data_IF_302221562180
#
_entry.id   IF_302221562180
#
_cell.length_a   1.000
_cell.length_b   1.000
_cell.length_c   1.000
_cell.angle_alpha   90.00
_cell.angle_beta   90.00
_cell.angle_gamma   90.00
#
_symmetry.space_group_name_H-M   'P 1'
#
loop_
_entity.id
_entity.type
_entity.pdbx_description
1 polymer ?
#
# COMPACT_ATOMS: atom_id res chain seq x y z
N UNK A 1 -9.09 8.60 29.91
CA UNK A 1 -8.82 9.25 28.67
C UNK A 1 -7.32 8.54 27.66
N UNK A 2 -6.55 8.18 28.38
CA UNK A 2 -5.05 7.49 28.26
C UNK A 2 -5.83 5.85 27.48
N UNK A 3 -6.71 5.26 28.14
CA UNK A 3 -7.28 3.95 28.09
C UNK A 3 -7.83 3.79 27.00
N UNK A 4 -9.00 5.05 26.64
CA UNK A 4 -10.10 5.02 25.53
C UNK A 4 -8.65 5.05 23.92
N UNK A 5 -7.47 5.73 23.92
CA UNK A 5 -7.03 6.31 23.11
C UNK A 5 -6.06 4.89 22.80
N UNK A 6 -5.52 4.40 24.21
CA UNK A 6 -4.89 3.18 23.62
C UNK A 6 -5.54 2.06 23.16
N UNK A 7 -6.72 1.99 23.71
CA UNK A 7 -7.72 1.01 22.62
C UNK A 7 -8.22 1.40 21.21
N UNK A 8 -8.56 2.45 21.12
CA UNK A 8 -8.48 2.98 19.37
C UNK A 8 -7.36 2.82 18.86
N UNK A 9 -6.17 3.23 19.33
CA UNK A 9 -5.08 2.81 18.66
C UNK A 9 -4.25 1.27 18.01
N UNK A 10 -4.83 0.81 19.30
CA UNK A 10 -4.63 -0.94 19.15
C UNK A 10 -6.08 -1.22 18.24
N UNK A 11 -6.98 -0.92 17.68
CA UNK A 11 -8.13 -1.28 16.97
C UNK A 11 -7.77 -0.80 15.93
N UNK A 12 -6.98 0.18 15.63
CA UNK A 12 -6.73 1.36 14.52
C UNK A 12 -5.18 0.12 13.61
N UNK A 13 -4.60 -0.40 14.41
CA UNK A 13 -3.32 -1.29 14.24
C UNK A 13 -4.18 -2.51 13.97
N UNK A 14 -4.79 -3.12 14.36
CA UNK A 14 -5.46 -4.65 13.63
C UNK A 14 -6.20 -4.41 12.31
N UNK A 15 -6.32 -3.54 11.99
CA UNK A 15 -7.25 -3.17 10.18
C UNK A 15 -6.27 -3.85 9.51
N UNK A 16 -6.46 -4.66 8.53
CA UNK A 16 -5.95 -4.97 7.34
C UNK A 16 -6.53 -3.93 6.50
N UNK A 17 -5.03 -3.57 5.59
CA UNK A 17 -5.40 -3.31 4.14
C UNK A 17 -5.48 -4.34 3.19
N UNK A 18 -6.93 -4.15 2.77
CA UNK A 18 -7.26 -5.19 1.38
C UNK A 18 -7.13 -4.62 0.47
N UNK A 19 -7.28 -3.47 0.20
CA UNK A 19 -7.94 -3.03 -1.55
C UNK A 19 -9.22 -2.81 -1.62
N UNK A 20 -10.34 -3.14 -0.97
CA UNK A 20 -11.64 -3.24 -0.87
C UNK A 20 -12.30 -2.40 -0.61
N UNK A 21 -12.14 -0.81 -1.72
CA UNK A 21 -13.13 -0.32 -1.88
C UNK A 21 -13.54 0.24 -2.98
N UNK A 22 -15.25 0.37 -2.45
CA UNK A 22 -16.22 0.55 -3.93
C UNK A 22 -15.70 1.99 -4.94
N UNK A 23 -15.58 2.93 -3.88
CA UNK A 23 -16.13 4.20 -4.33
C UNK A 23 -14.89 5.06 -3.62
N UNK A 24 -13.42 5.06 -4.38
CA UNK A 24 -12.83 5.75 -4.45
C UNK A 24 -13.09 7.27 -4.37
N UNK A 25 -12.88 8.47 -3.78
CA UNK A 25 -12.99 9.99 -4.13
C UNK A 25 -12.78 10.41 -5.62
N UNK A 26 -13.41 11.06 -5.69
CA UNK A 26 -13.26 11.71 -7.69
C UNK A 26 -12.23 12.67 -7.24
N UNK A 27 -11.57 13.24 -6.45
CA UNK A 27 -10.72 13.78 -6.15
C UNK A 27 -9.57 13.24 -6.56
N UNK A 28 -9.44 12.22 -5.82
CA UNK A 28 -7.78 11.54 -6.30
C UNK A 28 -7.79 10.88 -7.84
N UNK A 29 -9.22 10.38 -8.63
CA UNK A 29 -8.85 10.43 -9.72
C UNK A 29 -8.28 11.49 -10.84
N UNK A 30 -8.42 12.72 -10.24
CA UNK A 30 -8.32 14.06 -10.77
C UNK A 30 -6.73 14.83 -10.18
N UNK A 31 -6.06 13.61 -9.66
CA UNK A 31 -4.77 13.87 -8.86
C UNK A 31 -3.75 13.20 -9.78
N UNK A 32 -3.81 12.72 -10.81
CA UNK A 32 -2.95 11.63 -11.85
C UNK A 32 -1.84 12.32 -11.51
N UNK A 33 -0.90 13.36 -11.37
CA UNK A 33 -0.18 13.56 -11.60
C UNK A 33 0.94 13.63 -9.91
N UNK A 34 0.26 12.99 -9.05
CA UNK A 34 0.61 13.24 -7.57
C UNK A 34 0.24 11.65 -6.89
N UNK A 35 -0.56 10.92 -7.31
CA UNK A 35 -0.74 9.51 -6.97
C UNK A 35 -1.50 8.61 -8.09
N UNK A 36 -0.54 7.54 -7.71
CA UNK A 36 -1.13 6.41 -8.81
C UNK A 36 -1.90 5.85 -7.93
N UNK A 37 -3.41 5.78 -8.80
CA UNK A 37 -4.62 5.35 -8.61
C UNK A 37 -4.60 4.05 -8.22
N UNK A 38 -4.76 3.49 -7.41
CA UNK A 38 -5.16 2.14 -6.62
C UNK A 38 -6.80 2.14 -6.80
N UNK A 39 -7.94 1.13 -7.63
CA UNK A 39 -8.98 1.11 -7.24
C UNK A 39 -9.33 -0.79 -7.22
N UNK A 40 -7.86 -1.21 -7.60
CA UNK A 40 -7.73 -2.88 -7.71
C UNK A 40 -9.17 -3.68 -6.34
N UNK A 41 -9.63 -4.68 -6.69
CA UNK A 41 -10.45 -5.05 -5.87
C UNK A 41 -9.50 -6.86 -5.21
N UNK A 42 -8.51 -6.55 -4.96
CA UNK A 42 -7.56 -8.02 -4.93
C UNK A 42 -6.87 -8.29 -3.71
N UNK A 43 -7.21 -6.93 -2.65
CA UNK A 43 -6.49 -7.51 -1.08
C UNK A 43 -4.23 -7.38 -1.48
N UNK A 44 -3.95 -6.83 -2.68
CA UNK A 44 -2.72 -6.78 -3.04
C UNK A 44 -2.49 -5.35 -3.43
N UNK A 45 -3.06 -4.36 -2.55
CA UNK A 45 -2.91 -2.92 -2.55
C UNK A 45 -1.17 -2.25 -2.05
N UNK A 46 -0.86 -3.13 -1.00
CA UNK A 46 0.75 -2.51 -0.13
C UNK A 46 1.26 -3.19 -1.15
N UNK A 47 1.01 -4.19 -2.08
CA UNK A 47 2.46 -5.29 -2.77
C UNK A 47 2.43 -4.09 -4.07
N UNK A 48 1.66 -3.32 -4.47
CA UNK A 48 1.49 -2.67 -5.91
C UNK A 48 2.07 -1.53 -5.26
N UNK A 49 1.80 -0.83 -3.97
CA UNK A 49 2.38 0.47 -3.44
C UNK A 49 4.43 0.31 -3.16
N UNK A 50 4.54 -1.34 -2.67
CA UNK A 50 5.69 -1.70 -2.22
C UNK A 50 6.79 -1.63 -3.96
N UNK A 51 5.79 -2.29 -4.80
CA UNK A 51 6.23 -2.34 -6.28
C UNK A 51 6.50 -1.24 -6.71
N UNK A 52 5.96 -0.62 -6.69
CA UNK A 52 6.36 1.26 -7.00
C UNK A 52 7.66 1.63 -6.07
N UNK A 53 7.70 1.43 -4.87
CA UNK A 53 9.31 1.86 -4.19
C UNK A 53 9.97 1.29 -5.08
N UNK A 54 10.07 0.12 -5.12
CA UNK A 54 11.22 -1.12 -5.70
C UNK A 54 11.68 -0.24 -6.93
N UNK A 55 10.75 -0.31 -7.65
CA UNK A 55 10.50 -0.29 -9.35
C UNK A 55 10.10 0.89 -9.53
N UNK A 56 10.56 2.06 -9.62
CA UNK A 56 10.20 3.86 -10.05
C UNK A 56 9.53 3.63 -11.42
N UNK A 57 10.37 3.14 -12.60
CA UNK A 57 9.77 2.78 -13.51
C UNK A 57 8.05 2.37 -13.77
N UNK A 58 7.71 1.46 -12.89
CA UNK A 58 6.16 1.43 -12.99
C UNK A 58 5.38 2.53 -12.12
N UNK A 59 6.12 3.76 -11.88
CA UNK A 59 5.04 4.90 -11.54
C UNK A 59 4.73 6.26 -12.66
N UNK A 60 5.34 5.30 -14.25
CA UNK A 60 5.37 6.41 -15.17
C UNK A 60 4.23 6.10 -16.14
N UNK A 61 3.26 6.55 -16.16
CA UNK A 61 2.22 6.89 -16.78
C UNK A 61 1.76 6.64 -18.07
N UNK A 62 2.75 6.66 -19.15
CA UNK A 62 2.85 6.28 -20.43
C UNK A 62 3.77 4.69 -20.76
N UNK A 63 4.06 3.92 -19.86
CA UNK A 63 4.34 2.62 -19.40
C UNK A 63 3.81 1.47 -18.67
N UNK A 64 2.85 1.96 -18.11
CA UNK A 64 2.46 0.95 -17.10
C UNK A 64 1.38 0.83 -16.49
N UNK A 65 0.92 -0.35 -16.99
CA UNK A 65 -0.65 -0.43 -16.98
C UNK A 65 -0.63 -1.25 -15.56
N UNK A 66 -1.71 -1.57 -14.83
CA UNK A 66 -2.18 -1.86 -13.61
C UNK A 66 -1.48 -3.56 -13.55
N UNK A 67 -1.15 -4.20 -14.71
CA UNK A 67 -1.49 -5.49 -14.76
C UNK A 67 0.29 -5.86 -14.56
N UNK A 68 0.89 -4.58 -15.41
CA UNK A 68 2.38 -4.48 -14.42
C UNK A 68 2.71 -4.77 -13.04
N UNK A 69 2.03 -3.71 -12.46
CA UNK A 69 2.38 -3.40 -10.83
C UNK A 69 1.82 -4.64 -10.68
N UNK A 70 0.36 -5.04 -11.02
CA UNK A 70 0.34 -6.45 -10.20
C UNK A 70 0.95 -7.65 -10.24
N UNK A 71 1.75 -8.18 -11.51
CA UNK A 71 2.23 -8.85 -11.64
C UNK A 71 3.61 -8.63 -10.83
N UNK A 72 4.33 -7.54 -10.20
CA UNK A 72 5.31 -7.38 -9.10
C UNK A 72 5.06 -7.30 -7.93
N UNK A 73 3.59 -7.15 -8.16
CA UNK A 73 2.79 -7.10 -6.60
C UNK A 73 2.80 -8.65 -6.15
N UNK A 74 2.56 -9.54 -6.75
CA UNK A 74 2.06 -11.09 -7.02
C UNK A 74 3.62 -11.60 -6.35
N UNK A 75 4.53 -11.31 -7.21
CA UNK A 75 5.91 -11.52 -6.95
C UNK A 75 6.74 -11.12 -5.52
N UNK A 76 6.06 -9.99 -5.16
CA UNK A 76 6.72 -9.92 -3.89
C UNK A 76 5.99 -10.02 -2.94
N UNK A 77 4.46 -10.45 -2.45
CA UNK A 77 3.69 -11.55 -1.65
C UNK A 77 4.61 -13.19 -1.59
N UNK A 78 5.21 -13.09 -2.97
CA UNK A 78 4.98 -14.77 -2.83
C UNK A 78 6.51 -14.79 -2.36
N UNK A 79 7.57 -13.96 -2.74
CA UNK A 79 8.54 -14.05 -2.15
C UNK A 79 9.00 -14.00 -0.52
N UNK A 80 8.14 -12.97 0.15
CA UNK A 80 7.70 -12.89 1.51
C UNK A 80 7.15 -14.10 1.81
N UNK A 81 6.73 -15.30 1.52
CA UNK A 81 6.18 -16.64 1.76
C UNK A 81 7.51 -17.84 1.17
N UNK A 82 8.38 -17.21 1.03
CA UNK A 82 9.63 -18.16 0.52
C UNK A 82 9.10 -18.52 -1.00
N UNK A 83 8.78 -18.20 -1.74
CA UNK A 83 8.49 -18.69 -3.35
C UNK A 83 8.65 -17.86 -4.19
N UNK A 84 9.57 -18.42 -4.76
CA UNK A 84 9.98 -17.75 -6.13
C UNK A 84 9.65 -18.37 -7.56
N UNK A 85 9.28 -17.95 -8.27
CA UNK A 85 9.02 -18.28 -9.94
C UNK A 85 9.53 -17.05 -10.86
N UNK A 86 9.54 -17.68 -12.03
CA UNK A 86 10.45 -17.27 -13.51
C UNK A 86 9.06 -16.60 -14.10
N UNK A 87 7.79 -17.75 -14.84
CA UNK A 87 7.29 -17.62 -15.87
C UNK A 87 5.46 -18.20 -14.98
N UNK A 88 5.76 -19.37 -14.37
CA UNK A 88 4.29 -19.81 -13.99
C UNK A 88 4.27 -20.01 -12.16
N UNK A 89 3.35 -19.07 -11.53
CA UNK A 89 3.08 -19.47 -10.54
C UNK A 89 3.03 -20.61 -10.11
N UNK A 90 3.79 -21.52 -9.42
CA UNK A 90 3.63 -22.60 -8.52
C UNK A 90 2.19 -22.62 -8.19
N UNK A 91 1.85 -24.13 -7.84
CA UNK A 91 0.29 -24.45 -7.40
C UNK A 91 -0.09 -24.15 -6.26
N UNK A 92 1.56 -23.84 -5.06
CA UNK A 92 1.33 -23.47 -3.90
C UNK A 92 1.02 -21.62 -3.38
N UNK A 93 2.02 -21.16 -4.53
CA UNK A 93 1.66 -19.50 -4.83
C UNK A 93 0.34 -19.74 -5.00
N UNK A 94 -0.25 -20.07 -6.21
CA UNK A 94 -1.71 -19.99 -6.23
C UNK A 94 -2.32 -20.06 -5.05
N UNK A 95 -2.64 -21.01 -4.30
CA UNK A 95 -3.33 -20.90 -3.15
C UNK A 95 -3.04 -19.73 -2.02
N UNK A 96 -1.73 -19.24 -2.07
CA UNK A 96 -1.41 -18.02 -1.15
C UNK A 96 -2.34 -16.90 -1.20
N UNK A 97 -1.86 -16.75 -2.62
CA UNK A 97 -3.06 -15.57 -3.62
C UNK A 97 -4.52 -15.54 -3.52
N UNK A 98 -4.59 -16.65 -3.24
CA UNK A 98 -6.29 -16.82 -3.39
C UNK A 98 -6.85 -16.75 -2.00
N UNK A 99 -6.03 -17.16 -1.00
CA UNK A 99 -6.49 -17.10 0.55
C UNK A 99 -5.97 -15.83 1.20
N UNK A 100 -5.28 -14.75 0.17
CA UNK A 100 -4.49 -13.89 1.27
C UNK A 100 -5.60 -12.46 1.34
N UNK A 101 -6.23 -12.51 2.06
CA UNK A 101 -6.96 -10.90 3.11
C UNK A 101 -6.40 -10.16 3.24
N UNK A 102 -5.66 -9.62 3.02
CA UNK A 102 -4.80 -8.16 3.19
C UNK A 102 -3.66 -8.09 3.90
N UNK A 103 -3.04 -7.36 4.71
CA UNK A 103 -1.78 -7.20 5.07
C UNK A 103 -2.49 -6.02 6.48
N UNK A 104 -1.86 -6.38 7.56
CA UNK A 104 -2.02 -5.49 8.88
C UNK A 104 -1.02 -4.18 8.59
N UNK A 105 -1.26 -3.25 9.41
CA UNK A 105 -0.36 -1.75 9.65
C UNK A 105 0.91 -2.22 10.01
N UNK A 106 1.30 -3.32 11.07
CA UNK A 106 2.44 -3.49 11.59
C UNK A 106 3.38 -4.65 10.80
N UNK A 107 2.49 -5.12 10.18
CA UNK A 107 3.24 -6.07 9.21
C UNK A 107 3.59 -5.67 7.88
N UNK A 108 2.77 -4.41 6.94
CA UNK A 108 3.60 -3.65 6.74
C UNK A 108 4.58 -2.98 7.03
N UNK A 109 4.65 -2.46 8.11
CA UNK A 109 5.78 -1.65 8.82
C UNK A 109 7.15 -2.65 8.26
N UNK A 110 7.06 -4.28 8.95
CA UNK A 110 8.56 -5.29 8.80
C UNK A 110 8.15 -5.23 7.26
N UNK A 111 7.63 -5.51 6.47
CA UNK A 111 7.92 -5.57 4.80
C UNK A 111 8.24 -4.37 4.35
N UNK A 112 8.33 -3.15 4.92
CA UNK A 112 8.66 -1.87 4.36
C UNK A 112 10.53 -2.21 5.12
N UNK A 113 10.70 -2.32 6.08
CA UNK A 113 12.08 -2.75 6.93
C UNK A 113 12.80 -3.50 6.03
N UNK A 114 11.81 -4.70 5.61
CA UNK A 114 12.56 -5.63 4.99
C UNK A 114 13.03 -5.55 3.39
N UNK A 115 12.06 -4.51 2.88
CA UNK A 115 12.96 -4.33 1.35
C UNK A 115 13.52 -3.14 1.71
N UNK A 116 14.06 -2.34 2.40
CA UNK A 116 14.86 -1.21 3.01
C UNK A 116 14.27 0.14 2.22
N UNK A 117 12.81 0.45 2.54
CA UNK A 117 12.30 1.61 2.44
C UNK A 117 11.65 2.35 3.48
N UNK A 118 11.92 3.57 3.75
CA UNK A 118 11.24 4.57 4.72
C UNK A 118 10.06 4.76 4.02
N UNK A 119 8.96 5.08 5.10
CA UNK A 119 7.92 5.86 4.48
C UNK A 119 6.99 6.55 5.28
N UNK A 120 6.87 7.84 4.45
CA UNK A 120 6.01 8.84 4.91
C UNK A 120 3.83 8.34 4.79
N UNK A 121 3.38 8.76 5.86
CA UNK A 121 2.31 8.02 5.39
C UNK A 121 1.06 9.19 5.44
N UNK A 122 0.41 9.54 4.59
CA UNK A 122 -0.37 10.43 4.48
C UNK A 122 -1.59 9.60 4.55
N UNK A 123 -2.46 10.21 5.33
CA UNK A 123 -3.57 10.08 5.26
C UNK A 123 -4.97 11.25 4.35
N UNK A 124 -6.25 10.94 3.64
CA UNK A 124 -6.97 12.31 3.02
C UNK A 124 -8.69 11.46 4.50
N UNK A 125 -8.68 13.30 4.84
CA UNK A 125 -9.75 13.42 5.42
C UNK A 125 -10.81 14.11 4.46
N UNK A 126 -11.74 13.05 4.23
CA UNK A 126 -13.03 13.02 3.52
C UNK A 126 -14.08 14.55 3.70
N UNK A 127 -14.43 14.50 4.74
CA UNK A 127 -15.27 15.24 5.12
C UNK A 127 -14.13 16.99 5.16
N UNK A 128 -13.10 16.97 5.43
CA UNK A 128 -12.39 18.30 5.54
C UNK A 128 -11.84 18.64 4.40
N UNK A 129 -11.35 17.62 3.14
CA UNK A 129 -10.67 17.67 2.22
C UNK A 129 -9.49 18.18 2.46
N UNK A 130 -8.94 17.47 3.58
CA UNK A 130 -7.57 17.76 3.30
C UNK A 130 -6.82 16.42 3.57
N UNK A 131 -5.32 16.49 3.52
CA UNK A 131 -4.22 15.26 3.43
C UNK A 131 -2.99 15.54 4.63
N UNK A 132 -2.91 14.76 5.21
CA UNK A 132 -2.35 15.09 7.04
C UNK A 132 -1.65 13.63 7.23
N UNK A 133 -0.19 14.22 7.34
CA UNK A 133 0.76 13.24 7.50
C UNK A 133 0.62 12.49 9.36
N UNK A 134 0.32 11.36 8.85
CA UNK A 134 -0.15 10.69 9.82
C UNK A 134 0.71 9.49 10.70
N UNK A 135 2.15 9.38 10.44
CA UNK A 135 2.58 8.08 10.57
C UNK A 135 4.18 7.99 9.79
N UNK A 136 5.65 8.33 10.05
CA UNK A 136 6.51 8.33 9.53
C UNK A 136 7.67 6.91 10.11
N UNK A 137 7.58 6.17 9.20
CA UNK A 137 8.46 4.79 9.21
C UNK A 137 9.65 5.45 9.23
N UNK A 138 10.56 5.43 9.45
CA UNK A 138 11.71 6.05 9.30
C UNK A 138 13.29 4.65 9.97
N UNK A 139 13.59 3.83 8.93
CA UNK A 139 14.49 3.02 9.79
C UNK A 139 16.04 3.16 9.38
N UNK A 140 16.40 3.59 8.10
CA UNK A 140 17.62 3.97 8.26
C UNK A 140 17.75 4.74 6.84
N UNK A 141 18.98 5.92 7.03
CA UNK A 141 19.40 7.28 6.20
C UNK A 141 19.48 6.47 4.65
N UNK A 142 19.64 5.46 4.42
CA UNK A 142 20.27 4.91 3.34
C UNK A 142 19.15 4.46 2.54
N UNK A 143 18.25 4.06 3.27
CA UNK A 143 17.03 3.38 2.34
C UNK A 143 16.09 4.46 1.45
N UNK A 144 15.15 3.78 0.75
CA UNK A 144 14.57 4.66 0.04
C UNK A 144 13.25 5.53 0.43
N UNK A 145 13.11 6.48 0.46
CA UNK A 145 12.25 7.51 0.80
C UNK A 145 10.85 6.88 -0.17
N UNK A 146 10.09 6.84 0.45
CA UNK A 146 8.64 6.47 -0.14
C UNK A 146 7.71 7.50 0.59
N UNK A 147 6.48 7.83 -0.22
CA UNK A 147 5.18 8.26 0.09
C UNK A 147 3.96 7.70 0.00
N UNK A 148 3.16 7.54 1.02
CA UNK A 148 2.06 6.37 1.31
C UNK A 148 0.65 7.31 1.16
N UNK A 149 -0.30 7.40 0.58
CA UNK A 149 -1.82 7.78 0.75
C UNK A 149 -2.80 6.66 1.53
N UNK A 150 -2.99 6.86 2.87
CA UNK A 150 -4.36 5.88 3.19
C UNK A 150 -5.47 6.50 3.03
N UNK A 151 -6.11 5.64 2.72
CA UNK A 151 -7.65 5.90 2.23
C UNK A 151 -8.53 4.80 3.35
N UNK A 152 -9.07 5.31 3.95
CA UNK A 152 -10.21 4.30 4.94
C UNK A 152 -11.44 4.83 4.74
N UNK A 153 -11.97 3.33 4.84
CA UNK A 153 -13.74 3.57 4.22
C UNK A 153 -14.13 2.02 5.36
N UNK A 154 -14.85 2.45 6.48
CA UNK A 154 -15.47 1.59 7.29
C UNK A 154 -14.50 0.85 7.89
N UNK A 155 -14.06 -0.48 7.80
CA UNK A 155 -13.29 -0.85 8.34
C UNK A 155 -12.09 -1.90 7.57
N UNK A 156 -12.30 -1.25 6.13
CA UNK A 156 -11.11 -1.53 5.00
C UNK A 156 -10.24 0.01 5.27
N UNK A 157 -9.04 -0.25 4.83
CA UNK A 157 -7.86 0.72 4.69
C UNK A 157 -7.69 -0.21 3.68
N UNK A 158 -7.20 0.89 2.45
CA UNK A 158 -6.59 1.08 0.81
C UNK A 158 -5.17 2.41 1.02
N UNK A 159 -4.41 1.70 0.44
CA UNK A 159 -2.99 2.32 -0.05
C UNK A 159 -2.67 2.45 -0.93
N UNK A 160 -2.34 3.58 -1.20
CA UNK A 160 -2.09 4.53 -3.07
C UNK A 160 -0.57 4.91 -2.65
N UNK A 161 0.34 4.74 -3.93
CA UNK A 161 1.42 5.54 -4.08
C UNK A 161 1.61 7.15 -4.47
N UNK A 162 2.43 7.43 -3.41
CA UNK A 162 2.15 9.32 -3.98
C UNK A 162 3.63 9.75 -5.03
N UNK A 163 3.35 10.17 -6.12
CA UNK A 163 4.67 10.30 -6.81
C UNK A 163 5.49 12.02 -6.48
N UNK A 164 4.82 12.80 -6.04
CA UNK A 164 5.41 13.95 -5.24
C UNK A 164 4.09 14.53 -4.53
N UNK A 165 4.64 14.51 -3.07
CA UNK A 165 4.36 14.79 -1.71
C UNK A 165 4.64 16.22 -1.60
N UNK A 166 5.07 17.32 -2.12
CA UNK A 166 5.04 18.56 -2.18
C UNK A 166 3.69 19.70 -2.90
N UNK A 167 3.24 18.43 -3.64
CA UNK A 167 2.28 19.21 -4.50
C UNK A 167 0.84 18.87 -4.24
#
# INVERSE_FOLDING_TARGET
LSIVNSIAFTVSRMRKVSGHIKDLPIEFKKQHNNIIVDDEDDNLCWYRFLACCLYPELTDSHTFRITNRTQRAKKLLLEEHGITYTTKIPEEGTKILNTFQGITMEDMKKSAEKHKINVDIYEYHKEEKYYDLQEQWYFNKDFTNCSALLFTQGLTVHIMYITDAEK
#
